data_IF_573823493585
#
_entry.id   IF_573823493585
#
_cell.length_a   1.000
_cell.length_b   1.000
_cell.length_c   1.000
_cell.angle_alpha   90.00
_cell.angle_beta   90.00
_cell.angle_gamma   90.00
#
_symmetry.space_group_name_H-M   'P 1'
#
loop_
_entity.id
_entity.type
_entity.pdbx_description
1 polymer ?
#
# COMPACT_ATOMS: atom_id res chain seq x y z
N UNK A 1 -14.98 12.01 9.94
CA UNK A 1 -15.24 10.85 10.26
C UNK A 1 -15.80 10.39 8.55
N UNK A 2 -17.29 10.94 8.35
CA UNK A 2 -17.84 11.41 6.99
C UNK A 2 -17.55 10.97 6.01
N UNK A 3 -16.32 12.07 5.75
CA UNK A 3 -15.65 12.33 4.60
C UNK A 3 -14.71 11.06 4.25
N UNK A 4 -14.43 10.72 5.38
CA UNK A 4 -13.39 9.63 4.59
C UNK A 4 -14.26 8.54 4.55
N UNK A 5 -14.82 8.21 5.24
CA UNK A 5 -16.08 6.78 5.09
C UNK A 5 -17.07 7.28 3.54
N UNK A 6 -17.41 8.46 2.95
CA UNK A 6 -17.69 8.65 1.88
C UNK A 6 -16.74 8.60 0.61
N UNK A 7 -14.99 9.12 0.93
CA UNK A 7 -14.07 9.17 0.17
C UNK A 7 -14.10 7.48 0.03
N UNK A 8 -13.67 6.48 0.76
CA UNK A 8 -13.26 4.86 0.93
C UNK A 8 -14.72 4.51 0.10
N UNK A 9 -15.53 4.81 0.13
CA UNK A 9 -16.81 4.54 -0.56
C UNK A 9 -16.64 4.87 -2.13
N UNK A 10 -16.33 6.25 -2.70
CA UNK A 10 -16.20 6.68 -4.06
C UNK A 10 -14.99 5.97 -4.84
N UNK A 11 -13.72 5.92 -3.74
CA UNK A 11 -12.79 5.54 -4.60
C UNK A 11 -12.32 4.08 -4.20
N UNK A 12 -12.66 2.95 -3.65
CA UNK A 12 -12.22 1.81 -3.14
C UNK A 12 -13.99 1.09 -3.69
N UNK A 13 -15.01 0.89 -3.21
CA UNK A 13 -16.19 -0.28 -3.09
C UNK A 13 -16.65 -0.12 -4.35
N UNK A 14 -16.72 1.61 -4.96
CA UNK A 14 -17.69 1.67 -6.16
C UNK A 14 -16.29 1.04 -7.05
N UNK A 15 -15.50 1.30 -7.50
CA UNK A 15 -14.53 0.71 -8.50
C UNK A 15 -14.36 -0.55 -8.13
N UNK A 16 -14.55 -1.03 -6.83
CA UNK A 16 -14.81 -3.07 -6.72
C UNK A 16 -15.67 -3.36 -7.23
N UNK A 17 -17.41 -2.59 -7.15
CA UNK A 17 -18.29 -3.21 -7.57
C UNK A 17 -18.73 -3.34 -8.90
N UNK A 18 -18.29 -2.11 -9.43
CA UNK A 18 -17.92 -1.58 -11.28
C UNK A 18 -16.92 -3.32 -11.87
N UNK A 19 -16.47 -3.32 -11.22
CA UNK A 19 -15.49 -4.40 -11.23
C UNK A 19 -15.90 -5.91 -11.30
N UNK A 20 -16.58 -6.35 -10.20
CA UNK A 20 -17.42 -7.47 -10.01
C UNK A 20 -19.04 -7.53 -10.90
N UNK A 21 -19.44 -6.84 -11.82
CA UNK A 21 -20.30 -6.43 -12.36
C UNK A 21 -19.90 -7.11 -14.05
N UNK A 22 -18.33 -6.59 -14.20
CA UNK A 22 -17.54 -6.88 -15.70
C UNK A 22 -17.01 -8.17 -15.38
N UNK A 23 -16.72 -8.73 -14.35
CA UNK A 23 -15.81 -10.07 -14.27
C UNK A 23 -16.63 -10.80 -14.79
N UNK A 24 -16.78 -12.10 -15.23
CA UNK A 24 -17.10 -13.13 -15.29
C UNK A 24 -17.71 -14.27 -14.34
N UNK A 25 -18.88 -14.89 -14.16
CA UNK A 25 -18.76 -16.22 -13.05
C UNK A 25 -18.32 -16.90 -13.30
N UNK A 26 -17.20 -17.45 -13.18
CA UNK A 26 -16.11 -18.61 -12.41
C UNK A 26 -16.62 -19.85 -13.20
N UNK A 27 -16.05 -20.23 -14.16
CA UNK A 27 -16.86 -21.75 -14.16
C UNK A 27 -16.50 -23.03 -13.31
N UNK A 28 -16.28 -22.55 -12.03
CA UNK A 28 -15.93 -23.70 -10.59
C UNK A 28 -14.55 -22.97 -10.05
N UNK A 29 -14.68 -23.41 -8.72
CA UNK A 29 -13.25 -23.07 -8.12
C UNK A 29 -11.52 -23.14 -8.93
N UNK A 30 -11.11 -22.55 -9.84
CA UNK A 30 -9.91 -22.95 -10.11
C UNK A 30 -9.18 -21.47 -8.48
N UNK A 31 -9.27 -21.83 -7.04
CA UNK A 31 -8.52 -21.49 -6.67
C UNK A 31 -7.06 -21.23 -6.95
N UNK A 32 -6.04 -19.92 -6.27
CA UNK A 32 -4.90 -20.12 -6.05
C UNK A 32 -4.54 -21.71 -5.44
N UNK A 33 -3.44 -22.26 -5.98
CA UNK A 33 -2.96 -23.28 -4.70
C UNK A 33 -2.86 -22.79 -3.60
N UNK A 34 -3.33 -23.16 -2.24
CA UNK A 34 -3.08 -22.59 -1.09
C UNK A 34 -1.64 -22.50 -0.85
N UNK A 35 -0.77 -23.13 -1.30
CA UNK A 35 0.54 -22.66 -1.13
C UNK A 35 0.70 -20.49 -1.81
N UNK A 36 0.23 -20.70 -2.97
CA UNK A 36 0.44 -19.46 -3.21
C UNK A 36 -0.28 -18.44 -2.83
N UNK A 37 -1.33 -18.91 -2.21
CA UNK A 37 -2.39 -17.73 -1.98
C UNK A 37 -1.82 -17.21 -0.24
N UNK A 38 -1.00 -18.54 0.29
CA UNK A 38 -0.33 -18.08 1.77
C UNK A 38 1.19 -17.58 1.23
N UNK A 39 1.63 -17.58 0.31
CA UNK A 39 2.99 -16.78 0.01
C UNK A 39 2.72 -15.34 -0.57
N UNK A 40 1.60 -15.35 -1.27
CA UNK A 40 1.05 -13.70 -1.71
C UNK A 40 0.62 -13.02 -0.36
N UNK A 41 0.12 -14.11 0.30
CA UNK A 41 -0.62 -13.11 1.97
C UNK A 41 0.92 -12.88 2.79
N UNK A 42 1.71 -13.48 3.07
CA UNK A 42 2.99 -13.24 3.56
C UNK A 42 3.66 -12.35 2.71
N UNK A 43 3.67 -12.01 1.61
CA UNK A 43 4.59 -10.74 1.05
C UNK A 43 3.68 -9.87 1.16
N UNK A 44 2.65 -9.83 1.31
CA UNK A 44 1.48 -8.73 1.15
C UNK A 44 1.55 -8.19 2.37
N UNK A 45 1.95 -8.51 3.33
CA UNK A 45 2.22 -8.05 4.43
C UNK A 45 3.38 -7.44 4.97
N UNK A 46 4.53 -8.28 4.65
CA UNK A 46 5.79 -7.75 4.33
C UNK A 46 6.13 -6.88 3.66
N UNK A 47 5.66 -6.28 2.47
CA UNK A 47 5.57 -5.58 1.64
C UNK A 47 5.01 -4.18 2.34
N UNK A 48 3.61 -4.41 3.07
CA UNK A 48 2.75 -3.38 3.55
C UNK A 48 3.78 -2.42 4.92
N UNK A 49 4.90 -3.44 5.66
CA UNK A 49 5.51 -3.40 6.37
C UNK A 49 6.39 -2.31 5.81
N UNK A 50 7.44 -2.62 4.98
CA UNK A 50 8.49 -2.63 4.38
C UNK A 50 8.12 -0.85 3.53
N UNK A 51 6.92 -0.92 3.10
CA UNK A 51 6.67 0.38 2.51
C UNK A 51 6.46 1.57 3.66
N UNK A 52 5.63 1.52 4.62
CA UNK A 52 5.45 1.65 6.20
C UNK A 52 6.64 2.23 6.28
N UNK A 53 7.31 1.20 6.73
CA UNK A 53 9.10 1.98 6.91
C UNK A 53 9.91 2.81 6.00
N UNK A 54 9.31 2.74 4.36
CA UNK A 54 10.10 3.91 3.60
C UNK A 54 9.38 4.88 3.57
N UNK A 55 8.19 4.88 4.74
CA UNK A 55 7.62 5.96 4.32
C UNK A 55 8.15 6.74 6.00
N UNK A 56 8.33 6.28 7.21
CA UNK A 56 8.63 7.03 8.14
C UNK A 56 10.02 7.14 7.80
N UNK A 57 11.38 6.89 6.96
CA UNK A 57 12.37 6.93 6.39
C UNK A 57 12.14 8.07 5.90
N UNK A 58 11.33 8.52 5.17
CA UNK A 58 11.31 10.08 4.23
C UNK A 58 10.57 10.55 4.98
N UNK A 59 10.03 10.39 6.51
CA UNK A 59 9.48 11.41 7.25
C UNK A 59 10.72 11.90 8.63
N UNK A 60 11.66 11.24 9.01
CA UNK A 60 12.78 11.53 9.79
C UNK A 60 14.09 11.73 9.27
N UNK A 61 14.13 11.26 8.17
CA UNK A 61 15.38 11.46 7.45
C UNK A 61 15.24 13.19 6.64
N UNK A 62 14.91 13.83 6.29
CA UNK A 62 14.31 15.02 6.07
C UNK A 62 14.77 16.03 7.15
N UNK A 63 13.73 15.49 8.67
CA UNK A 63 13.56 16.65 9.78
C UNK A 63 15.11 16.46 10.35
N UNK A 64 16.01 15.35 10.26
CA UNK A 64 17.27 15.79 11.06
C UNK A 64 18.49 16.35 9.71
N UNK A 65 17.81 17.25 9.10
CA UNK A 65 18.38 18.06 8.43
C UNK A 65 18.08 19.17 8.64
N UNK A 66 17.02 19.30 9.34
CA UNK A 66 16.53 20.98 9.84
C UNK A 66 17.04 20.78 11.34
N UNK A 67 18.07 22.31 11.43
CA UNK A 67 18.72 22.83 12.74
C UNK A 67 17.15 23.45 13.97
N UNK A 68 17.46 22.49 14.87
CA UNK A 68 16.65 22.23 15.84
C UNK A 68 15.23 21.51 15.76
N UNK A 69 15.47 20.45 14.90
CA UNK A 69 14.52 19.33 15.49
C UNK A 69 15.50 17.73 15.39
N UNK A 70 14.64 17.53 16.72
CA UNK A 70 15.39 15.85 16.73
C UNK A 70 14.43 14.36 16.71
N UNK A 71 14.12 14.89 15.41
CA UNK A 71 13.83 13.35 14.98
C UNK A 71 13.83 11.86 15.55
N UNK A 72 12.19 11.18 15.93
CA UNK A 72 12.47 10.17 16.57
C UNK A 72 11.95 8.88 15.38
N UNK A 73 12.40 7.75 15.30
CA UNK A 73 11.88 6.90 14.62
C UNK A 73 11.55 5.78 15.45
N UNK A 74 10.78 4.76 15.52
CA UNK A 74 9.97 4.25 16.45
C UNK A 74 9.53 3.04 15.86
N UNK A 75 9.21 1.92 16.12
CA UNK A 75 8.35 0.29 16.02
C UNK A 75 7.95 0.88 14.32
N UNK A 76 6.95 1.28 13.99
CA UNK A 76 6.16 1.94 12.67
C UNK A 76 5.90 3.04 12.71
N UNK A 77 5.98 4.28 13.22
CA UNK A 77 5.94 5.75 13.61
C UNK A 77 6.83 6.77 13.78
N UNK A 78 6.81 7.73 13.56
CA UNK A 78 7.57 8.50 13.96
C UNK A 78 7.31 9.56 15.21
N UNK A 79 8.28 10.30 15.42
CA UNK A 79 7.98 11.36 16.45
C UNK A 79 9.03 12.47 16.49
N UNK A 80 9.25 13.88 17.00
CA UNK A 80 10.08 14.76 16.85
C UNK A 80 10.01 15.69 18.01
N UNK A 81 10.93 16.03 18.42
CA UNK A 81 11.43 17.27 19.47
C UNK A 81 12.47 18.62 18.79
N UNK A 82 11.72 19.64 19.54
CA UNK A 82 12.03 21.13 18.50
C UNK A 82 10.61 21.78 17.86
N UNK A 83 11.02 22.65 17.62
CA UNK A 83 10.17 23.55 16.59
C UNK A 83 10.55 23.82 15.26
N UNK A 84 10.14 23.59 14.07
CA UNK A 84 10.34 24.60 13.17
C UNK A 84 9.08 23.90 12.27
N UNK A 85 8.37 25.48 12.05
CA UNK A 85 7.52 25.18 10.84
C UNK A 85 7.67 24.61 10.01
N UNK A 86 8.93 24.80 9.14
CA UNK A 86 9.30 23.98 7.81
C UNK A 86 8.88 22.06 8.56
N UNK A 87 8.45 21.06 9.58
CA UNK A 87 8.39 20.26 10.08
C UNK A 87 7.09 19.93 9.04
N UNK A 88 6.36 20.72 9.28
CA UNK A 88 4.82 20.28 8.69
C UNK A 88 4.98 19.71 7.12
N UNK A 89 5.74 20.67 6.25
CA UNK A 89 6.17 20.60 4.77
C UNK A 89 6.83 18.82 4.88
N UNK A 90 7.78 18.94 5.47
CA UNK A 90 8.29 17.48 5.45
C UNK A 90 7.60 16.03 5.89
N UNK A 91 6.07 16.46 6.17
CA UNK A 91 5.54 15.39 6.33
C UNK A 91 4.75 14.94 5.16
N UNK A 92 4.98 15.85 4.11
CA UNK A 92 4.86 15.25 2.67
C UNK A 92 5.64 14.75 2.05
N UNK A 93 6.99 14.50 3.03
CA UNK A 93 8.67 13.92 2.15
C UNK A 93 8.26 11.63 2.27
N UNK A 94 7.37 11.70 3.47
CA UNK A 94 6.76 10.00 3.20
C UNK A 94 5.72 9.71 2.39
N UNK A 95 4.87 10.65 2.07
CA UNK A 95 4.28 10.08 0.74
C UNK A 95 4.79 9.90 -0.24
N UNK A 96 5.76 11.20 -0.92
CA UNK A 96 6.72 10.60 -2.10
C UNK A 96 7.44 9.80 -1.97
N UNK A 97 8.08 8.93 -0.61
CA UNK A 97 9.12 7.80 -0.57
C UNK A 97 8.25 6.91 -1.02
N UNK A 98 7.19 6.63 -0.27
CA UNK A 98 6.30 5.57 -0.57
C UNK A 98 6.11 5.57 -2.08
N UNK A 99 5.62 6.63 -2.63
CA UNK A 99 5.34 6.66 -4.48
C UNK A 99 6.45 6.44 -5.04
N UNK A 100 7.66 6.93 -4.59
CA UNK A 100 8.90 6.19 -5.32
C UNK A 100 9.33 4.89 -5.01
N UNK A 101 8.72 4.17 -4.14
CA UNK A 101 9.52 2.64 -4.06
C UNK A 101 8.33 2.55 -4.71
N UNK A 102 6.50 2.41 -4.66
CA UNK A 102 5.89 1.91 -5.52
C UNK A 102 6.15 1.66 -7.00
N UNK A 103 6.85 2.83 -7.42
CA UNK A 103 7.02 2.95 -8.83
C UNK A 103 8.00 2.58 -9.23
N UNK A 104 9.43 2.13 -8.44
CA UNK A 104 10.42 1.57 -8.86
C UNK A 104 10.21 0.01 -8.69
N UNK A 105 9.14 -0.36 -7.95
CA UNK A 105 8.71 -1.84 -7.51
C UNK A 105 7.77 -2.15 -8.88
N UNK A 106 6.67 -0.85 -9.40
CA UNK A 106 6.18 -1.45 -10.23
C UNK A 106 7.00 -1.65 -11.65
N UNK A 107 7.95 -0.99 -11.96
CA UNK A 107 9.17 -1.20 -13.03
C UNK A 107 9.90 -2.80 -12.40
N UNK A 108 10.15 -2.26 -11.26
CA UNK A 108 11.15 -4.10 -11.33
C UNK A 108 9.61 -4.92 -11.54
N UNK A 109 8.76 -5.29 -10.86
CA UNK A 109 7.66 -6.41 -11.46
C UNK A 109 7.53 -6.49 -13.00
N UNK A 110 8.04 -5.83 -14.06
CA UNK A 110 7.77 -6.04 -15.17
C UNK A 110 8.82 -6.62 -15.71
N UNK A 111 9.98 -6.89 -14.64
CA UNK A 111 11.78 -7.01 -15.21
C UNK A 111 11.74 -8.27 -14.46
N UNK A 112 11.04 -8.90 -13.74
CA UNK A 112 11.34 -10.76 -12.81
C UNK A 112 10.66 -11.38 -13.48
N UNK A 113 11.29 -12.39 -14.21
CA UNK A 113 10.95 -13.57 -14.96
C UNK A 113 10.42 -14.80 -14.11
N UNK A 114 9.79 -15.80 -14.48
CA UNK A 114 8.54 -16.30 -14.11
C UNK A 114 9.80 -17.70 -13.00
N UNK A 115 10.66 -17.60 -13.53
CA UNK A 115 12.08 -18.36 -12.93
C UNK A 115 11.84 -17.90 -11.25
N UNK A 116 11.55 -16.64 -10.92
CA UNK A 116 11.44 -16.20 -9.51
C UNK A 116 10.34 -15.85 -8.70
N UNK A 117 9.26 -17.00 -8.79
CA UNK A 117 8.28 -16.53 -8.45
C UNK A 117 7.66 -15.95 -7.17
N UNK A 118 8.69 -15.89 -6.29
CA UNK A 118 8.51 -15.48 -4.94
C UNK A 118 8.99 -13.49 -5.09
N UNK A 119 9.84 -13.47 -5.71
CA UNK A 119 10.55 -11.74 -6.21
C UNK A 119 9.13 -11.42 -6.83
N UNK A 120 8.94 -11.92 -7.96
CA UNK A 120 7.77 -11.66 -9.16
C UNK A 120 6.63 -10.88 -7.84
N UNK A 121 6.30 -11.81 -7.00
CA UNK A 121 5.10 -11.63 -5.88
C UNK A 121 5.50 -10.30 -5.22
N UNK A 122 6.55 -10.28 -4.55
CA UNK A 122 7.15 -9.84 -3.89
C UNK A 122 6.98 -8.08 -4.38
N UNK A 123 7.82 -7.80 -5.61
CA UNK A 123 7.81 -6.67 -6.14
C UNK A 123 6.42 -5.88 -6.85
N UNK A 124 5.38 -7.60 -6.67
CA UNK A 124 4.24 -7.13 -7.11
C UNK A 124 3.40 -6.59 -5.91
N UNK A 125 3.74 -6.68 -4.70
CA UNK A 125 3.42 -6.22 -3.41
C UNK A 125 3.88 -4.96 -3.52
N UNK A 126 5.39 -4.34 -3.30
CA UNK A 126 5.63 -3.34 -2.64
C UNK A 126 5.39 -2.46 -3.89
N UNK A 127 4.84 -2.51 -5.37
CA UNK A 127 4.36 -2.21 -5.89
C UNK A 127 3.17 -1.20 -5.97
N UNK A 128 2.17 -2.52 -5.66
CA UNK A 128 0.87 -2.42 -4.78
C UNK A 128 0.67 -1.48 -3.87
N UNK A 129 1.57 -1.63 -2.90
CA UNK A 129 1.53 -1.14 -1.04
C UNK A 129 2.11 -0.07 -1.50
N UNK A 130 3.25 0.37 -2.27
CA UNK A 130 3.55 2.14 -2.39
C UNK A 130 2.81 2.77 -3.43
N UNK A 131 2.08 2.40 -4.20
CA UNK A 131 0.97 2.93 -5.08
C UNK A 131 0.23 3.64 -4.51
N UNK A 132 -1.06 2.76 -3.85
CA UNK A 132 -1.97 2.78 -3.17
C UNK A 132 -1.85 3.65 -1.60
N UNK A 133 -0.91 3.00 -0.90
CA UNK A 133 -0.28 3.91 0.06
C UNK A 133 -0.53 5.36 -0.15
N UNK A 134 0.31 5.69 -1.12
CA UNK A 134 0.69 7.14 -1.46
C UNK A 134 -0.55 7.93 -1.83
N UNK A 135 -1.33 7.42 -2.78
CA UNK A 135 -1.92 8.26 -3.64
C UNK A 135 -3.64 8.08 -2.86
N UNK A 136 -3.49 6.99 -1.67
CA UNK A 136 -5.14 6.92 -0.83
C UNK A 136 -5.06 8.39 -0.19
N UNK A 137 -3.44 8.13 0.70
CA UNK A 137 -3.03 8.91 1.09
C UNK A 137 -3.16 10.92 0.84
N UNK A 138 -2.59 10.97 -0.88
CA UNK A 138 -3.42 12.18 -1.62
C UNK A 138 -4.92 12.44 -1.74
N UNK A 139 -5.36 11.34 -1.72
CA UNK A 139 -6.86 11.32 -2.10
C UNK A 139 -7.49 12.16 -0.67
N UNK A 140 -6.89 11.13 0.63
CA UNK A 140 -7.26 12.18 1.50
C UNK A 140 -6.95 13.57 2.17
N UNK A 141 -6.01 13.59 1.38
CA UNK A 141 -4.81 14.60 2.16
C UNK A 141 -5.60 15.94 1.32
N UNK A 142 -5.89 15.85 0.25
CA UNK A 142 -6.90 16.73 -0.99
C UNK A 142 -8.26 17.45 -0.52
N UNK A 143 -8.62 16.43 0.83
CA UNK A 143 -9.59 16.67 1.66
C UNK A 143 -9.49 17.04 2.96
N UNK A 144 -8.58 16.54 3.52
CA UNK A 144 -8.51 16.51 5.23
C UNK A 144 -7.27 16.93 5.45
N UNK A 145 -7.03 18.09 5.86
CA UNK A 145 -5.59 18.83 6.76
C UNK A 145 -4.83 18.12 7.66
N UNK A 146 -5.74 16.73 8.05
CA UNK A 146 -5.12 16.04 9.03
C UNK A 146 -3.79 15.34 8.94
N UNK A 147 -3.72 14.94 7.90
CA UNK A 147 -2.84 13.97 7.38
C UNK A 147 -1.49 14.39 6.65
N UNK A 148 -0.48 13.95 6.71
CA UNK A 148 0.90 14.05 6.28
C UNK A 148 0.98 14.90 5.25
N UNK A 149 0.06 14.39 4.07
CA UNK A 149 -0.22 15.27 2.42
C UNK A 149 -0.76 16.30 2.93
N UNK A 150 -2.18 16.31 4.05
CA UNK A 150 -3.13 17.81 4.30
C UNK A 150 -2.05 18.50 4.36
N UNK A 151 -0.95 17.96 6.11
CA UNK A 151 -0.60 19.21 6.30
C UNK A 151 0.89 19.91 5.57
N UNK A 152 1.48 18.91 4.72
CA UNK A 152 2.09 19.69 3.71
C UNK A 152 1.59 20.75 2.28
N UNK A 153 0.28 20.05 2.26
CA UNK A 153 -0.09 20.95 1.28
C UNK A 153 -0.94 22.42 1.92
N UNK A 154 -1.11 22.36 3.08
CA UNK A 154 -1.80 23.87 4.22
C UNK A 154 -0.27 24.63 4.10
N UNK A 155 1.15 23.93 4.52
CA UNK A 155 1.79 24.60 4.78
C UNK A 155 2.66 25.37 3.28
N UNK A 156 2.57 24.84 2.25
CA UNK A 156 2.93 25.54 1.00
C UNK A 156 1.32 26.82 0.31
N UNK A 157 0.91 26.59 1.38
CA UNK A 157 -0.57 27.91 0.96
C UNK A 157 -1.67 27.24 0.04
N UNK A 158 -1.81 26.03 0.06
CA UNK A 158 -2.68 25.62 -1.09
C UNK A 158 -3.88 25.85 -1.12
N UNK A 159 -4.83 26.97 -1.53
CA UNK A 159 -5.89 26.89 -1.48
C UNK A 159 -6.72 25.88 -0.91
N UNK A 160 -8.24 26.00 -0.57
CA UNK A 160 -9.25 24.47 -0.58
C UNK A 160 -9.59 24.20 -1.89
N UNK A 161 -9.87 25.06 -3.52
CA UNK A 161 -10.03 24.78 -4.34
C UNK A 161 -8.99 23.58 -4.92
N UNK A 162 -7.67 24.06 -5.21
CA UNK A 162 -6.46 23.74 -5.56
C UNK A 162 -6.15 21.77 -5.30
N UNK A 163 -6.66 22.10 -3.92
CA UNK A 163 -6.52 20.35 -2.82
C UNK A 163 -7.61 20.26 -3.57
N UNK A 164 -9.09 20.29 -3.69
CA UNK A 164 -9.79 19.54 -4.44
C UNK A 164 -9.72 19.25 -5.93
N UNK A 165 -8.88 19.96 -6.63
CA UNK A 165 -8.68 19.58 -8.15
C UNK A 165 -7.32 18.73 -8.27
N UNK A 166 -6.97 18.43 -6.49
CA UNK A 166 -5.84 17.23 -6.76
C UNK A 166 -6.61 15.65 -6.39
N UNK A 167 -7.63 15.72 -6.06
CA UNK A 167 -8.72 14.46 -6.15
C UNK A 167 -8.59 14.02 -7.71
N UNK A 168 -9.14 14.35 -8.60
CA UNK A 168 -9.57 13.85 -9.81
C UNK A 168 -7.78 13.14 -10.46
N UNK A 169 -6.74 13.61 -10.35
CA UNK A 169 -5.60 13.07 -10.65
C UNK A 169 -4.97 12.27 -9.77
N UNK A 170 -5.35 11.97 -8.63
CA UNK A 170 -5.24 11.18 -7.48
C UNK A 170 -5.83 9.95 -7.97
N UNK A 171 -7.45 10.15 -8.08
CA UNK A 171 -8.37 8.84 -9.05
C UNK A 171 -7.53 8.57 -10.03
N UNK A 172 -7.22 9.41 -10.96
CA UNK A 172 -6.17 8.83 -12.46
C UNK A 172 -5.57 7.88 -12.17
N UNK A 173 -4.36 8.46 -11.35
CA UNK A 173 -3.33 7.45 -10.66
C UNK A 173 -3.63 6.31 -10.06
N UNK A 174 -4.71 6.30 -9.31
CA UNK A 174 -5.76 5.06 -8.96
C UNK A 174 -6.11 4.23 -9.81
N UNK A 175 -6.07 4.72 -10.87
CA UNK A 175 -6.54 3.81 -12.31
C UNK A 175 -5.54 3.23 -12.86
N UNK A 176 -4.81 3.94 -13.28
CA UNK A 176 -3.40 4.00 -13.92
C UNK A 176 -2.54 2.87 -12.76
N UNK A 177 -2.67 3.20 -11.91
CA UNK A 177 -2.14 1.70 -10.71
C UNK A 177 -2.47 0.66 -10.84
N UNK A 178 -3.86 0.41 -11.06
CA UNK A 178 -4.73 -0.75 -10.80
C UNK A 178 -4.94 -1.20 -12.19
N UNK A 179 -4.91 -0.76 -13.58
CA UNK A 179 -3.95 -1.48 -14.53
C UNK A 179 -3.03 -1.48 -14.45
N UNK A 180 -1.84 -1.21 -14.29
CA UNK A 180 -0.16 -1.60 -14.26
C UNK A 180 -0.28 -2.59 -13.75
N UNK A 181 -0.75 -2.86 -12.43
CA UNK A 181 -1.04 -4.03 -11.67
C UNK A 181 -1.44 -4.98 -12.23
N UNK A 182 -2.55 -5.08 -12.44
CA UNK A 182 -3.27 -6.08 -13.39
C UNK A 182 -2.62 -6.35 -14.21
N UNK A 183 -2.35 -5.97 -15.25
CA UNK A 183 -1.24 -6.21 -16.46
C UNK A 183 0.11 -7.39 -15.88
N UNK A 184 0.49 -7.17 -14.50
CA UNK A 184 1.22 -7.82 -13.78
C UNK A 184 0.67 -9.07 -12.89
N UNK A 185 -0.52 -8.95 -12.77
CA UNK A 185 -1.03 -9.61 -11.36
C UNK A 185 -0.55 -11.04 -11.22
N UNK A 186 0.75 -11.84 -10.16
CA UNK A 186 1.19 -12.97 -10.23
C UNK A 186 0.43 -13.96 -9.97
N UNK A 187 -0.93 -14.45 -9.73
CA UNK A 187 -1.75 -15.10 -9.17
C UNK A 187 -2.37 -14.99 -10.61
N UNK A 188 -2.69 -14.67 -11.44
CA UNK A 188 -3.70 -15.39 -12.53
C UNK A 188 -3.68 -16.41 -13.01
N UNK A 189 -4.89 -17.11 -13.12
CA UNK A 189 -4.48 -18.13 -14.01
C UNK A 189 -5.50 -18.34 -15.42
N UNK A 190 -5.14 -17.49 -15.91
CA UNK A 190 -5.88 -17.56 -17.32
C UNK A 190 -6.35 -16.07 -17.28
N UNK A 191 -7.87 -16.08 -17.70
CA UNK A 191 -8.66 -14.88 -17.68
C UNK A 191 -9.64 -14.38 -16.34
N UNK A 192 -9.42 -13.19 -15.98
CA UNK A 192 -9.14 -12.88 -14.45
C UNK A 192 -11.09 -13.30 -14.35
N UNK A 193 -12.20 -13.27 -13.14
CA UNK A 193 -13.06 -13.93 -13.04
C UNK A 193 -13.55 -12.93 -11.42
N UNK A 194 -14.42 -13.64 -10.62
CA UNK A 194 -14.64 -13.32 -9.74
C UNK A 194 -14.15 -13.72 -8.42
N UNK A 195 -13.58 -15.33 -8.90
CA UNK A 195 -13.25 -16.15 -8.34
C UNK A 195 -11.57 -15.62 -7.74
N UNK A 196 -10.81 -14.85 -8.51
CA UNK A 196 -9.40 -14.05 -8.46
C UNK A 196 -9.88 -12.96 -7.58
N UNK A 197 -11.21 -12.38 -7.75
CA UNK A 197 -11.53 -10.73 -7.60
C UNK A 197 -11.19 -11.28 -5.40
N UNK A 198 -11.97 -12.62 -5.20
CA UNK A 198 -11.99 -12.95 -4.28
C UNK A 198 -10.59 -13.60 -3.70
N UNK A 199 -10.08 -14.36 -4.25
CA UNK A 199 -8.74 -14.60 -3.66
C UNK A 199 -7.88 -13.14 -3.14
N UNK A 200 -7.78 -12.27 -4.15
CA UNK A 200 -7.47 -11.29 -3.66
C UNK A 200 -8.05 -10.76 -2.01
N UNK A 201 -9.28 -10.60 -2.10
CA UNK A 201 -9.81 -9.63 -0.98
C UNK A 201 -9.71 -10.82 -0.05
N UNK A 202 -9.22 -11.87 -0.13
CA UNK A 202 -8.57 -12.93 1.06
C UNK A 202 -7.37 -12.98 1.42
N UNK A 203 -6.65 -12.48 0.16
CA UNK A 203 -5.20 -12.24 0.47
C UNK A 203 -4.99 -10.72 1.21
N UNK A 204 -5.52 -10.05 0.86
CA UNK A 204 -5.08 -8.29 1.64
C UNK A 204 -5.52 -8.57 3.13
N UNK A 205 -7.02 -9.29 3.22
CA UNK A 205 -7.64 -9.28 4.47
C UNK A 205 -6.85 -10.01 5.53
N UNK A 206 -6.19 -11.01 5.31
CA UNK A 206 -5.00 -12.11 6.23
C UNK A 206 -4.39 -11.30 6.27
N UNK A 207 -3.09 -10.55 5.29
CA UNK A 207 -2.25 -9.80 5.23
C UNK A 207 -2.35 -8.23 5.90
N UNK A 208 -3.74 -7.88 6.35
CA UNK A 208 -4.11 -7.19 7.28
C UNK A 208 -3.90 -7.56 8.79
N UNK A 209 -4.51 -8.70 8.93
CA UNK A 209 -4.53 -9.34 10.23
C UNK A 209 -2.47 -9.51 10.68
N UNK A 210 -1.87 -10.02 9.39
CA UNK A 210 -0.44 -10.17 9.84
C UNK A 210 -0.04 -8.84 9.71
N UNK A 211 -0.21 -7.62 9.47
CA UNK A 211 0.44 -6.59 9.88
C UNK A 211 0.44 -5.86 11.28
N UNK A 212 -0.50 -6.54 12.02
CA UNK A 212 -1.24 -5.91 13.39
C UNK A 212 0.16 -5.68 14.58
N UNK A 213 1.08 -7.04 14.43
CA UNK A 213 1.94 -6.72 15.08
C UNK A 213 3.13 -5.99 15.18
N UNK A 214 3.25 -5.49 13.92
CA UNK A 214 4.37 -4.31 13.51
C UNK A 214 3.74 -2.97 13.83
N UNK A 215 2.08 -3.10 14.76
CA UNK A 215 1.76 -1.09 15.56
C UNK A 215 2.38 -1.17 15.96
N UNK A 216 2.42 -0.26 16.86
CA UNK A 216 2.74 1.00 18.58
C UNK A 216 1.06 0.15 18.14
N UNK A 217 0.96 -0.69 19.85
CA UNK A 217 -0.21 -0.79 20.46
C UNK A 217 -0.78 0.70 20.97
N UNK A 218 -2.07 0.79 20.25
CA UNK A 218 -2.69 1.58 20.43
C UNK A 218 -4.08 1.23 20.16
N UNK A 219 -5.55 2.03 20.57
CA UNK A 219 -6.78 1.93 19.87
C UNK A 219 -6.88 0.89 18.84
N UNK A 220 -7.48 -0.19 18.43
CA UNK A 220 -7.76 -0.99 17.58
C UNK A 220 -7.69 -0.69 16.05
N UNK A 221 -8.66 0.46 16.12
CA UNK A 221 -9.15 1.55 15.13
C UNK A 221 -7.47 1.80 14.78
N UNK A 222 -6.95 2.80 15.32
CA UNK A 222 -5.40 3.48 14.61
C UNK A 222 -4.63 1.94 13.82
N UNK A 223 -4.41 0.92 14.78
CA UNK A 223 -3.80 0.23 14.31
C UNK A 223 -3.89 -0.77 12.81
N UNK A 224 -4.98 -0.86 12.61
CA UNK A 224 -6.07 -1.53 11.76
C UNK A 224 -6.49 -0.46 10.57
N UNK A 225 -6.66 0.50 10.58
CA UNK A 225 -7.53 1.41 9.69
C UNK A 225 -7.10 2.02 8.24
N UNK A 226 -5.53 2.53 8.29
CA UNK A 226 -4.67 2.68 7.97
C UNK A 226 -4.66 1.65 6.65
N UNK A 227 -3.94 0.07 6.98
CA UNK A 227 -3.97 -0.87 6.02
C UNK A 227 -5.55 -1.32 5.60
N UNK A 228 -6.81 -1.41 5.99
CA UNK A 228 -7.76 -1.47 5.76
C UNK A 228 -8.04 -0.49 4.30
N UNK A 229 -8.02 0.60 4.31
CA UNK A 229 -8.14 2.07 3.98
C UNK A 229 -7.52 1.97 2.30
N UNK A 230 -5.75 1.31 2.53
CA UNK A 230 -5.03 1.30 2.04
C UNK A 230 -5.67 0.16 1.00
N UNK A 231 -6.30 -1.49 1.42
CA UNK A 231 -6.13 -2.85 0.90
C UNK A 231 -7.35 -2.29 0.51
N UNK A 232 -8.63 -1.54 0.38
CA UNK A 232 -10.05 -1.54 -0.06
C UNK A 232 -10.04 -0.82 -1.30
N UNK A 233 -8.99 -0.06 -1.42
CA UNK A 233 -9.05 1.34 -2.34
C UNK A 233 -8.25 0.30 -3.71
N UNK A 234 -7.09 -0.40 -3.07
CA UNK A 234 -6.10 -1.22 -3.90
C UNK A 234 -6.89 -2.30 -4.30
N UNK A 235 -7.96 -3.13 -3.53
CA UNK A 235 -8.67 -3.91 -4.12
C UNK A 235 -9.55 -3.91 -5.05
N UNK A 236 -10.39 -2.37 -5.00
CA UNK A 236 -11.34 -1.81 -5.74
C UNK A 236 -10.09 -1.28 -7.22
N UNK A 237 -9.63 -0.50 -7.53
CA UNK A 237 -8.82 -0.40 -8.44
C UNK A 237 -8.08 -1.69 -9.12
N UNK A 238 -7.19 -2.02 -8.48
CA UNK A 238 -6.51 -3.38 -8.95
C UNK A 238 -8.19 -4.70 -9.74
N UNK A 239 -9.04 -4.80 -9.05
CA UNK A 239 -9.68 -5.39 -9.35
C UNK A 239 -10.62 -4.90 -10.72
N UNK A 240 -10.63 -3.80 -10.90
CA UNK A 240 -11.59 -3.11 -12.12
C UNK A 240 -10.28 -3.21 -12.69
N UNK A 241 -8.89 -3.13 -12.95
CA UNK A 241 -8.11 -3.08 -13.63
C UNK A 241 -8.14 -4.45 -14.32
N UNK A 242 -7.66 -5.54 -13.60
CA UNK A 242 -8.15 -7.16 -13.78
C UNK A 242 -9.18 -7.39 -14.76
N UNK A 243 -10.65 -6.42 -14.83
CA UNK A 243 -12.35 -6.42 -15.52
C UNK A 243 -11.55 -5.89 -16.65
N UNK A 244 -10.20 -4.54 -17.05
CA UNK A 244 -10.28 -4.41 -18.24
C UNK A 244 -9.08 -4.02 -18.79
N UNK A 245 -8.85 -5.24 -18.39
CA UNK A 245 -7.10 -5.63 -19.17
C UNK A 245 -6.94 -6.76 -19.35
N UNK A 246 -6.74 -6.98 -20.88
CA UNK A 246 -7.21 -8.51 -21.42
C UNK A 246 -5.40 -8.71 -21.28
N UNK A 247 -4.73 -9.39 -20.36
CA UNK A 247 -3.22 -9.91 -20.04
C UNK A 247 -3.61 -10.87 -20.14
N UNK A 248 -2.82 -12.24 -21.14
CA UNK A 248 -2.53 -13.29 -21.11
C UNK A 248 -1.20 -13.51 -19.89
N UNK A 249 -1.58 -14.20 -18.66
CA UNK A 249 -0.06 -14.15 -17.53
C UNK A 249 0.59 -15.67 -18.31
N UNK A 250 1.81 -15.71 -17.80
CA UNK A 250 2.77 -16.87 -17.83
C UNK A 250 2.05 -17.75 -16.78
N UNK A 251 1.28 -18.81 -16.67
CA UNK A 251 0.99 -19.56 -15.52
C UNK A 251 1.67 -19.63 -14.02
N UNK A 252 1.71 -19.03 -13.00
CA UNK A 252 2.06 -18.73 -11.62
C UNK A 252 2.72 -19.96 -11.15
N UNK A 253 4.46 -19.50 -10.96
CA UNK A 253 5.30 -20.27 -10.27
C UNK A 253 5.04 -20.72 -9.23
N UNK A 254 5.29 -22.13 -8.64
CA UNK A 254 5.37 -22.27 -7.15
C UNK A 254 6.11 -21.61 -6.07
N UNK A 255 5.76 -20.21 -5.11
CA UNK A 255 6.38 -20.39 -4.10
C UNK A 255 6.79 -20.91 -3.10
N UNK A 256 8.07 -21.20 -2.27
CA UNK A 256 8.13 -21.23 -1.11
C UNK A 256 7.88 -20.38 0.02
N UNK A 257 7.25 -21.15 0.69
CA UNK A 257 6.60 -20.13 2.43
C UNK A 257 8.10 -19.50 2.83
N UNK A 258 8.95 -20.81 3.03
CA UNK A 258 9.69 -20.78 4.15
C UNK A 258 10.79 -18.98 4.44
N UNK A 259 11.02 -18.49 2.62
CA UNK A 259 11.70 -17.54 2.82
C UNK A 259 10.73 -16.54 2.88
N UNK A 260 9.53 -16.27 2.15
CA UNK A 260 8.85 -14.91 2.48
C UNK A 260 8.58 -15.27 4.88
N UNK A 261 8.28 -16.06 5.18
CA UNK A 261 7.90 -16.41 6.09
C UNK A 261 8.83 -15.81 7.15
N UNK A 262 10.45 -15.88 6.83
CA UNK A 262 11.66 -15.72 7.45
C UNK A 262 11.77 -14.40 7.10
N UNK A 263 11.77 -13.60 6.14
CA UNK A 263 11.77 -12.28 5.86
C UNK A 263 11.13 -11.89 7.05
N UNK A 264 9.27 -11.92 6.60
CA UNK A 264 8.61 -11.40 7.67
C UNK A 264 8.88 -11.47 8.87
N UNK A 265 9.59 -12.48 9.45
CA UNK A 265 9.74 -12.98 10.96
C UNK A 265 11.03 -11.89 11.22
N UNK A 266 11.95 -12.11 10.51
CA UNK A 266 13.08 -11.14 10.54
C UNK A 266 12.92 -9.82 10.72
N UNK A 267 11.69 -8.95 9.69
CA UNK A 267 11.15 -7.67 9.54
C UNK A 267 10.78 -7.41 11.03
N UNK A 268 9.79 -8.82 11.63
CA UNK A 268 8.80 -8.23 13.06
C UNK A 268 10.26 -8.25 13.91
N UNK A 269 11.56 -8.80 14.33
CA UNK A 269 12.33 -9.12 14.89
C UNK A 269 13.07 -7.62 15.05
N UNK A 270 13.36 -7.05 13.97
CA UNK A 270 14.05 -6.10 13.61
C UNK A 270 12.94 -4.83 14.03
N UNK A 271 11.61 -4.57 13.98
CA UNK A 271 10.81 -3.78 14.58
C UNK A 271 10.45 -3.63 15.84
N UNK A 272 10.63 -4.92 16.39
CA UNK A 272 10.00 -4.90 17.98
C UNK A 272 11.52 -4.47 19.10
N UNK A 273 12.82 -5.39 17.94
CA UNK A 273 14.22 -5.29 18.75
C UNK A 273 15.11 -3.55 18.87
N UNK A 274 14.84 -3.38 17.38
CA UNK A 274 16.02 -2.31 17.26
C UNK A 274 14.80 -1.42 17.29
N UNK A 275 13.68 -0.92 16.53
CA UNK A 275 12.65 0.25 16.49
C UNK A 275 12.10 0.38 17.60
N UNK A 276 11.17 -0.68 18.30
CA UNK A 276 10.73 -0.21 19.59
C UNK A 276 11.12 0.65 20.32
N UNK A 277 12.71 0.20 20.99
CA UNK A 277 13.07 1.72 21.86
C UNK A 277 13.10 2.84 21.37
N UNK A 278 12.79 2.48 19.64
CA UNK A 278 13.31 4.45 19.11
C UNK A 278 14.71 4.50 18.71
N UNK A 279 14.94 4.88 17.70
CA UNK A 279 16.48 5.51 17.14
C UNK A 279 16.20 6.77 17.29
N UNK A 280 16.87 7.96 17.31
CA UNK A 280 17.64 9.45 16.88
C UNK A 280 18.47 9.80 15.92
N UNK A 281 17.59 10.52 15.33
CA UNK A 281 18.46 11.06 14.17
C UNK A 281 18.99 12.37 14.30
#
# INVERSE_FOLDING_TARGET
MEILFGLIAAIGLLPFTIALLRLPAGSGPVLPAARNLGASTLLCALAFSLTFFVQEVGLVVPKALVPGLDPILYHNDHDWRGDAPVAELLQGGGAIATLLSGLAFLWLAGRIGTDRPAWRIFAFWMAFQGLFQALSQASVGSLIAGNDVGRALTYMGIGPLVRLALLPLTVIGLFAAGRALARRYPLATGQPDRATALALLATLALATLLTIPFRVPREPVEVVLIPLVVHIVGLGWLTLGLATTTAAQPPPGTARLAIPAAALTALLAFFQLVLRPGVAF
#
